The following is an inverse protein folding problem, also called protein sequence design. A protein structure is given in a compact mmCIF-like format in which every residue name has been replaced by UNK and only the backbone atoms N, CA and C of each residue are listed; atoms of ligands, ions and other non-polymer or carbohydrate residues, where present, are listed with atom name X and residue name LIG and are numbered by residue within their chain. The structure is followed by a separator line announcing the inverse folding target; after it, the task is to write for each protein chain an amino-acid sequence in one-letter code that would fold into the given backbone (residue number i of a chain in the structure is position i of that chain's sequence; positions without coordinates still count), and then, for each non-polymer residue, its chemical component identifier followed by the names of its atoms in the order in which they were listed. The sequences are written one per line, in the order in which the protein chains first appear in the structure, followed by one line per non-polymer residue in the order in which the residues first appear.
data_IF_295298166578
#
_entry.id   IF_295298166578
#
_cell.length_a   1.000
_cell.length_b   1.000
_cell.length_c   1.000
_cell.angle_alpha   90.00
_cell.angle_beta   90.00
_cell.angle_gamma   90.00
#
_symmetry.space_group_name_H-M   'P 1'
#
loop_
_entity.id
_entity.type
_entity.pdbx_description
1 polymer ?
#
# COMPACT_ATOMS: atom_id res chain seq x y z
N UNK A 1 12.49 -4.23 -10.89
CA UNK A 1 10.92 -4.29 -10.98
C UNK A 1 10.15 -2.85 -9.85
N UNK A 2 8.97 -2.71 -10.68
CA UNK A 2 8.35 -1.78 -11.14
C UNK A 2 6.87 -2.30 -9.63
N UNK A 3 6.82 -2.24 -8.89
CA UNK A 3 5.72 -2.60 -8.16
C UNK A 3 4.57 -1.72 -7.51
N UNK A 4 3.12 -1.46 -7.46
CA UNK A 4 2.37 -0.59 -7.20
C UNK A 4 1.52 -1.34 -5.92
N UNK A 5 1.55 -0.82 -4.88
CA UNK A 5 0.33 -0.49 -4.22
C UNK A 5 -0.73 -0.03 -3.78
N UNK A 6 -2.42 -0.70 -3.60
CA UNK A 6 -3.36 0.15 -3.81
C UNK A 6 -4.24 -0.37 -2.43
N UNK A 7 -4.39 0.83 -1.99
CA UNK A 7 -5.65 0.92 -1.21
C UNK A 7 -6.44 1.39 -1.51
N UNK A 8 -7.58 2.04 -0.33
CA UNK A 8 -8.50 2.86 -0.54
C UNK A 8 -8.48 4.53 -0.73
N UNK A 9 -7.79 5.11 0.37
CA UNK A 9 -7.27 6.64 0.00
C UNK A 9 -6.12 6.54 -0.09
N UNK A 10 -5.32 5.81 0.17
CA UNK A 10 -3.71 6.42 -0.40
C UNK A 10 -3.11 7.23 1.13
N UNK A 11 -3.74 6.95 2.28
CA UNK A 11 -3.24 7.71 2.85
C UNK A 11 -2.46 6.79 4.50
N UNK A 12 -3.01 5.38 4.39
CA UNK A 12 -2.75 4.32 5.46
C UNK A 12 -1.93 3.09 4.93
N UNK A 13 -2.58 2.36 4.87
CA UNK A 13 -2.09 0.80 4.38
C UNK A 13 -1.16 1.16 3.53
N UNK A 14 -1.57 1.43 2.18
CA UNK A 14 -0.33 1.41 0.68
C UNK A 14 0.86 2.33 1.20
N UNK A 15 1.22 3.79 1.53
CA UNK A 15 2.02 4.46 1.68
C UNK A 15 2.69 3.42 3.06
N UNK A 16 2.30 3.45 3.96
CA UNK A 16 3.46 1.94 4.55
C UNK A 16 3.88 1.24 4.36
N UNK A 17 3.20 0.39 3.52
CA UNK A 17 3.93 -0.58 2.32
C UNK A 17 5.08 -0.03 1.62
N UNK A 18 4.55 0.98 0.73
CA UNK A 18 5.22 1.79 0.18
C UNK A 18 6.83 1.87 0.60
N UNK A 19 6.80 2.55 1.33
CA UNK A 19 7.84 3.01 2.30
C UNK A 19 8.65 1.70 2.78
N UNK A 20 8.10 0.96 3.92
CA UNK A 20 8.79 -0.35 3.66
C UNK A 20 9.77 -1.14 2.78
N UNK A 21 8.68 -0.89 1.74
CA UNK A 21 9.24 -2.19 0.70
C UNK A 21 10.61 -1.27 -0.21
N UNK A 22 10.51 0.79 -0.50
CA UNK A 22 11.57 1.06 -1.05
C UNK A 22 12.79 0.74 0.04
N UNK A 23 12.64 0.61 1.56
CA UNK A 23 13.58 0.16 2.29
C UNK A 23 14.37 -0.94 1.85
N UNK A 24 13.76 -2.14 1.83
CA UNK A 24 13.94 -3.24 1.55
C UNK A 24 14.98 -3.52 0.03
N UNK A 25 13.91 -2.81 -0.60
CA UNK A 25 14.33 -3.35 -2.22
C UNK A 25 14.58 -1.90 -2.85
N UNK A 26 16.08 -1.29 -2.18
CA UNK A 26 16.14 0.21 -2.97
C UNK A 26 16.11 0.18 -4.46
N UNK A 27 17.09 -0.20 -5.13
CA UNK A 27 16.57 -0.97 -6.80
C UNK A 27 15.33 -0.77 -7.30
N UNK A 28 14.34 -0.43 -6.46
CA UNK A 28 13.05 -0.93 -7.16
C UNK A 28 12.28 0.12 -7.40
N UNK A 29 11.45 0.15 -8.29
CA UNK A 29 10.51 1.23 -7.88
C UNK A 29 9.11 1.10 -7.45
N UNK A 30 9.16 1.49 -6.84
CA UNK A 30 7.51 0.81 -5.50
C UNK A 30 6.56 2.18 -5.22
N UNK A 31 5.37 2.31 -5.47
CA UNK A 31 4.71 3.49 -5.16
C UNK A 31 3.52 3.02 -5.33
N UNK A 32 2.77 4.15 -4.57
CA UNK A 32 1.40 3.64 -4.47
C UNK A 32 0.18 4.55 -4.86
N UNK A 33 -1.29 4.24 -4.54
CA UNK A 33 -2.35 4.97 -4.55
C UNK A 33 -3.69 4.14 -4.68
N UNK A 34 -4.79 5.63 -4.41
CA UNK A 34 -6.07 4.57 -3.72
C UNK A 34 -7.27 4.77 -4.92
N UNK A 35 -7.87 3.71 -4.84
CA UNK A 35 -8.97 3.24 -5.75
C UNK A 35 -10.84 5.01 -5.75
N UNK A 36 -10.30 5.45 -4.32
CA UNK A 36 -10.85 6.37 -3.95
C UNK A 36 -10.05 7.85 -3.37
N UNK A 37 -9.05 7.49 -3.89
CA UNK A 37 -7.62 8.80 -3.14
C UNK A 37 -8.25 10.12 -3.93
N UNK A 38 -8.36 10.83 -2.10
CA UNK A 38 -8.18 12.43 -2.70
C UNK A 38 -6.57 13.12 -3.52
N UNK A 39 -6.47 13.63 -4.33
CA UNK A 39 -4.87 13.28 -4.95
C UNK A 39 -4.56 15.08 -4.10
N UNK A 40 -3.42 14.63 -3.79
CA UNK A 40 -2.71 15.69 -2.99
C UNK A 40 -2.89 15.19 -1.31
N UNK A 41 -3.86 14.57 -1.06
CA UNK A 41 -4.17 14.46 0.62
C UNK A 41 -2.55 13.74 1.01
N UNK A 42 -2.52 14.37 2.23
CA UNK A 42 -1.50 14.14 2.96
C UNK A 42 -1.36 12.43 4.00
N UNK A 43 -0.51 12.16 3.78
CA UNK A 43 -0.29 10.60 4.91
C UNK A 43 -1.05 10.71 6.15
N UNK A 44 -1.85 10.25 6.72
CA UNK A 44 -2.78 10.18 7.82
C UNK A 44 -1.47 10.45 9.34
N UNK A 45 -1.62 11.06 10.08
CA UNK A 45 -0.92 11.71 11.02
C UNK A 45 -0.23 9.97 12.07
N UNK A 46 -0.89 9.10 11.83
CA UNK A 46 -0.74 8.19 12.51
C UNK A 46 0.16 7.01 11.73
N UNK A 47 -0.07 7.31 10.67
CA UNK A 47 1.05 6.67 9.88
C UNK A 47 2.04 6.96 9.50
N UNK A 48 2.06 7.91 9.38
CA UNK A 48 3.37 9.21 9.72
C UNK A 48 4.36 8.83 10.82
N UNK A 49 3.56 8.77 12.02
CA UNK A 49 4.07 8.67 13.61
C UNK A 49 4.44 7.06 13.34
N UNK A 50 4.11 6.34 12.97
CA UNK A 50 4.58 4.84 12.86
C UNK A 50 5.84 4.78 11.91
N UNK A 51 5.86 5.19 10.70
CA UNK A 51 6.63 5.15 9.90
C UNK A 51 8.31 5.56 10.93
N UNK A 52 7.96 7.08 11.41
CA UNK A 52 8.84 7.51 11.82
C UNK A 52 9.76 7.13 13.01
N UNK A 53 8.72 6.34 13.79
CA UNK A 53 9.18 5.56 15.13
C UNK A 53 10.49 4.34 14.24
N UNK A 54 10.12 3.82 13.31
CA UNK A 54 10.85 2.59 12.62
C UNK A 54 12.09 3.24 11.50
N UNK A 55 11.51 4.43 11.76
CA UNK A 55 13.52 5.34 11.03
C UNK A 55 12.81 5.32 9.21
N UNK A 56 11.58 5.18 8.97
CA UNK A 56 11.42 5.00 7.58
C UNK A 56 10.80 6.38 7.02
N UNK A 57 11.19 6.65 5.93
CA UNK A 57 10.59 7.92 5.50
C UNK A 57 9.23 7.95 5.13
N UNK A 58 8.88 9.55 5.65
CA UNK A 58 7.43 9.62 5.55
C UNK A 58 7.15 10.35 4.69
N UNK A 59 7.63 11.33 3.57
CA UNK A 59 7.07 12.27 2.42
C UNK A 59 6.08 11.41 2.01
N UNK A 60 5.31 11.38 1.65
CA UNK A 60 4.24 10.85 0.92
C UNK A 60 2.92 11.80 0.69
N UNK A 61 2.11 11.73 -0.79
CA UNK A 61 1.14 12.52 -1.50
C UNK A 61 0.26 11.44 -1.92
N UNK A 62 -0.89 11.86 -1.41
CA UNK A 62 -1.60 10.79 -2.16
C UNK A 62 -1.97 10.74 -3.48
N UNK A 63 -2.27 9.95 -4.28
CA UNK A 63 -2.80 9.87 -5.86
C UNK A 63 -3.72 9.13 -6.11
N UNK A 64 -4.46 8.91 -6.87
CA UNK A 64 -5.65 8.12 -7.44
C UNK A 64 -4.80 7.16 -8.35
N UNK A 65 -5.25 5.93 -8.40
CA UNK A 65 -4.86 4.81 -9.36
C UNK A 65 -5.29 4.90 -10.72
N UNK A 66 -4.60 4.81 -11.42
CA UNK A 66 -4.80 5.09 -12.51
C UNK A 66 -4.57 3.96 -14.17
N UNK A 67 -4.96 4.12 -15.22
CA UNK A 67 -4.04 2.89 -16.19
C UNK A 67 -3.07 2.96 -16.26
N UNK A 68 -2.60 4.22 -16.63
CA UNK A 68 -0.79 4.40 -16.48
C UNK A 68 -0.11 3.82 -15.59
N UNK A 69 -0.72 3.61 -14.13
CA UNK A 69 0.12 3.45 -13.09
C UNK A 69 -0.08 1.94 -13.02
N UNK A 70 -1.21 1.32 -13.59
CA UNK A 70 -1.48 -0.10 -13.50
C UNK A 70 -0.34 -0.82 -14.31
N UNK A 71 -0.37 -0.25 -15.91
CA UNK A 71 0.07 -0.95 -17.08
C UNK A 71 2.03 -0.64 -16.71
N UNK A 72 1.96 0.99 -16.05
CA UNK A 72 3.95 0.76 -15.97
C UNK A 72 3.86 -0.31 -14.52
N UNK A 73 3.39 -0.80 -13.83
CA UNK A 73 3.70 -1.96 -13.18
C UNK A 73 4.05 -3.35 -13.25
N UNK A 74 4.96 -3.87 -12.69
CA UNK A 74 5.37 -5.23 -13.34
C UNK A 74 4.44 -6.28 -12.55
N UNK A 75 4.46 -5.81 -10.94
CA UNK A 75 2.78 -6.68 -10.42
C UNK A 75 2.30 -5.23 -9.60
N UNK A 76 0.97 -5.51 -9.32
CA UNK A 76 -0.05 -4.90 -8.67
C UNK A 76 -0.13 -5.57 -7.37
N UNK A 77 -0.20 -4.79 -6.00
CA UNK A 77 -0.50 -5.58 -4.68
C UNK A 77 -1.52 -4.66 -4.24
N UNK A 78 -2.83 -5.59 -3.81
CA UNK A 78 -3.89 -4.71 -3.12
C UNK A 78 -4.09 -5.09 -1.63
N UNK A 79 -4.85 -4.73 -1.13
CA UNK A 79 -5.00 -4.59 0.39
C UNK A 79 -6.05 -5.69 0.86
N UNK A 80 -6.89 -5.96 0.00
CA UNK A 80 -8.32 -6.53 0.56
C UNK A 80 -9.07 -7.07 -0.86
N UNK A 81 -9.36 -8.09 -0.67
CA UNK A 81 -10.11 -8.88 -1.82
C UNK A 81 -10.88 -7.58 -2.39
N UNK A 82 -12.17 -6.99 -2.09
CA UNK A 82 -12.69 -5.63 -2.18
C UNK A 82 -11.88 -4.89 -3.26
N UNK A 83 -10.55 -4.40 -2.27
CA UNK A 83 -9.62 -3.87 -3.51
C UNK A 83 -9.42 -4.81 -4.94
N UNK A 84 -9.37 -5.41 -4.92
CA UNK A 84 -8.84 -6.09 -6.03
C UNK A 84 -10.06 -6.18 -6.94
N UNK A 85 -11.15 -7.10 -6.23
CA UNK A 85 -12.80 -6.96 -7.15
C UNK A 85 -12.80 -5.08 -7.78
N UNK A 86 -12.35 -4.46 -6.67
CA UNK A 86 -12.63 -2.70 -7.81
C UNK A 86 -11.92 -2.37 -8.83
N UNK A 87 -10.71 -2.69 -8.64
CA UNK A 87 -9.01 -2.40 -9.58
C UNK A 87 -9.85 -3.41 -10.61
N UNK A 88 -9.77 -4.41 -10.36
CA UNK A 88 -10.30 -5.64 -11.78
C UNK A 88 -10.98 -5.05 -12.40
N UNK A 89 -12.56 -4.10 -12.25
CA UNK A 89 -13.37 -3.78 -13.05
C UNK A 89 -13.09 -2.91 -13.44
N UNK A 90 -12.67 -1.78 -12.52
CA UNK A 90 -12.12 -0.16 -13.53
C UNK A 90 -10.98 -0.66 -14.75
N UNK A 91 -9.92 -1.32 -14.14
CA UNK A 91 -8.91 -1.67 -15.30
C UNK A 91 -8.23 -3.51 -14.85
N UNK A 92 -8.75 -4.04 -15.70
CA UNK A 92 -8.94 -5.16 -16.07
C UNK A 92 -7.17 -5.58 -16.42
N UNK A 93 -6.79 -6.54 -15.58
CA UNK A 93 -5.17 -7.07 -15.62
C UNK A 93 -4.96 -8.41 -15.16
N UNK A 94 -4.27 -8.99 -15.46
CA UNK A 94 -3.63 -9.82 -14.88
C UNK A 94 -2.36 -10.51 -13.90
N UNK A 95 -1.92 -8.76 -13.57
CA UNK A 95 -0.64 -8.68 -12.12
C UNK A 95 -1.09 -8.51 -10.82
N UNK A 96 -2.71 -7.76 -10.90
CA UNK A 96 -3.11 -7.77 -9.40
C UNK A 96 -3.53 -8.69 -8.20
N UNK A 97 -2.83 -9.09 -7.30
CA UNK A 97 -2.75 -9.91 -6.24
C UNK A 97 -3.02 -9.12 -5.01
N UNK A 98 -3.22 -10.00 -3.54
CA UNK A 98 -3.73 -9.58 -2.51
C UNK A 98 -2.08 -9.85 -2.20
N UNK A 99 -1.91 -8.37 -1.39
CA UNK A 99 -0.95 -8.74 -0.72
C UNK A 99 -0.21 -9.49 0.16
N UNK A 100 -1.33 -10.55 1.35
CA UNK A 100 -1.07 -11.09 2.37
C UNK A 100 -1.16 -12.86 0.91
N UNK A 101 0.00 -13.35 1.12
CA UNK A 101 -0.03 -14.51 0.46
C UNK A 101 -0.88 -15.40 0.81
N UNK A 102 -1.55 -15.62 2.29
CA UNK A 102 -2.67 -16.66 2.53
C UNK A 102 -3.78 -15.79 2.33
N UNK A 103 -4.14 -14.82 1.59
CA UNK A 103 -5.70 -14.55 1.08
C UNK A 103 -6.41 -13.58 1.83
N UNK A 104 -5.24 -13.74 3.18
CA UNK A 104 -6.34 -12.67 4.46
C UNK A 104 -5.71 -10.77 3.52
N UNK A 105 -7.32 -10.01 4.01
CA UNK A 105 -7.24 -8.62 4.23
C UNK A 105 -6.74 -8.08 5.23
N UNK A 106 -5.82 -6.61 4.53
CA UNK A 106 -5.32 -6.04 5.85
C UNK A 106 -6.43 -4.90 5.91
N UNK A 107 -6.31 -4.70 7.81
CA UNK A 107 -7.11 -4.35 7.86
C UNK A 107 -6.95 -2.70 7.78
N UNK A 108 -8.07 -1.64 7.90
CA UNK A 108 -8.45 -0.65 7.54
C UNK A 108 -7.90 0.20 8.75
N UNK A 109 -6.80 0.67 9.29
CA UNK A 109 -6.71 1.70 10.47
C UNK A 109 -7.22 2.69 11.04
N UNK A 110 -7.79 3.36 9.35
CA UNK A 110 -8.39 4.31 9.53
C UNK A 110 -9.49 5.06 10.41
N UNK A 111 -8.87 5.93 11.65
CA UNK A 111 -9.83 6.39 12.53
C UNK A 111 -9.57 5.74 13.69
N UNK A 112 -8.55 5.16 14.08
CA UNK A 112 -8.16 4.00 15.26
C UNK A 112 -7.05 4.85 15.73
N UNK A 113 -6.35 3.95 16.51
CA UNK A 113 -5.85 4.28 17.55
C UNK A 113 -4.13 4.27 16.81
N UNK A 114 -2.90 4.92 17.83
CA UNK A 114 -1.56 4.80 17.49
C UNK A 114 -1.23 2.88 17.56
N UNK A 115 -2.22 2.19 17.83
CA UNK A 115 -1.98 0.71 18.73
C UNK A 115 -2.65 0.06 17.72
N UNK A 116 -3.66 0.82 16.72
CA UNK A 116 -4.08 0.57 15.19
C UNK A 116 -3.37 0.13 14.06
N UNK A 117 -2.88 1.15 14.24
CA UNK A 117 -1.72 1.41 13.17
C UNK A 117 -0.38 0.54 13.31
N UNK A 118 -0.10 0.67 14.61
CA UNK A 118 1.20 -0.20 14.58
C UNK A 118 0.69 -1.82 14.48
N UNK A 119 -0.25 -2.09 14.72
CA UNK A 119 -0.57 -3.25 14.48
C UNK A 119 -1.00 -3.70 12.94
N UNK A 120 -1.70 -3.10 12.11
CA UNK A 120 -1.27 -2.84 10.70
C UNK A 120 -0.23 -2.50 10.44
N UNK A 121 0.93 -2.26 10.79
CA UNK A 121 2.17 -2.10 10.19
C UNK A 121 2.93 -3.28 10.41
N UNK A 122 2.88 -3.73 11.76
CA UNK A 122 3.08 -5.16 11.90
C UNK A 122 2.64 -6.56 10.53
N UNK A 123 1.48 -6.26 10.38
CA UNK A 123 1.09 -7.14 9.80
C UNK A 123 1.27 -6.81 8.00
N UNK A 124 1.68 -5.65 7.58
CA UNK A 124 2.28 -5.59 6.52
C UNK A 124 4.03 -5.59 6.15
N UNK A 125 4.40 -5.65 7.42
CA UNK A 125 5.95 -5.96 7.33
C UNK A 125 5.61 -7.53 7.68
N UNK A 126 5.36 -7.79 7.83
CA UNK A 126 5.19 -9.72 8.00
C UNK A 126 5.08 -10.40 6.37
N UNK A 127 3.92 -9.32 5.64
CA UNK A 127 3.25 -9.96 4.28
C UNK A 127 4.41 -9.26 3.41
N UNK A 128 4.96 -8.43 3.57
CA UNK A 128 6.30 -7.63 2.62
C UNK A 128 7.15 -8.94 2.99
N UNK A 129 8.01 -9.30 4.25
CA UNK A 129 8.59 -10.18 4.72
C UNK A 129 8.72 -11.40 3.57
N UNK A 130 7.46 -11.92 3.82
CA UNK A 130 7.24 -13.32 2.98
C UNK A 130 7.10 -13.14 1.40
N UNK A 131 6.89 -12.17 0.80
CA UNK A 131 6.63 -11.81 -0.74
C UNK A 131 7.97 -11.62 -1.43
N UNK A 132 8.59 -10.74 -0.87
CA UNK A 132 9.73 -10.12 -1.56
C UNK A 132 11.53 -10.51 -0.51
N UNK A 133 11.01 -11.49 0.59
CA UNK A 133 12.20 -12.15 0.57
C UNK A 133 13.55 -12.58 0.33
#
# INVERSE_FOLDING_TARGET
MKILFVCTGNTCRSPMAEKMLQWIKPDWEVTSAGLSAQAGAPMSVNSKAVLQEHGLPTYHVAKRVSAELVEAADKVFVMTEQHRQALLSQFPNRKTELLSPNGFDVGDPYGGSMADYEYTFGELEEMIGRRFS
#
